data_IF_676155673261
#
_entry.id   IF_676155673261
#
_cell.length_a   1.000
_cell.length_b   1.000
_cell.length_c   1.000
_cell.angle_alpha   90.00
_cell.angle_beta   90.00
_cell.angle_gamma   90.00
#
_symmetry.space_group_name_H-M   'P 1'
#
loop_
_entity.id
_entity.type
_entity.pdbx_description
1 polymer ?
#
# COMPACT_ATOMS: atom_id res chain seq x y z
N UNK A 1 -4.02 13.31 -4.66
CA UNK A 1 -4.35 13.76 -3.08
C UNK A 1 -3.99 12.27 -2.16
N UNK A 2 -3.58 12.57 -1.08
CA UNK A 2 -3.61 11.34 -0.44
C UNK A 2 -4.71 11.31 0.79
N UNK A 3 -4.53 10.11 0.58
CA UNK A 3 -5.73 9.64 1.96
C UNK A 3 -5.25 8.11 2.67
N UNK A 4 -5.81 8.43 3.97
CA UNK A 4 -5.49 7.29 5.09
C UNK A 4 -6.90 6.79 5.29
N UNK A 5 -6.55 5.18 4.92
CA UNK A 5 -7.75 4.14 4.96
C UNK A 5 -7.23 3.37 6.07
N UNK A 6 -8.35 3.41 7.25
CA UNK A 6 -8.17 2.80 8.16
C UNK A 6 -9.07 1.55 7.70
N UNK A 7 -8.59 0.64 7.59
CA UNK A 7 -9.66 -0.81 7.88
C UNK A 7 -10.31 -1.49 9.62
N UNK A 8 -11.01 -2.12 10.15
CA UNK A 8 -11.01 -2.64 10.87
C UNK A 8 -11.54 -3.71 11.03
N UNK A 9 -10.07 -5.28 11.21
CA UNK A 9 -10.69 -6.36 11.13
C UNK A 9 -11.82 -7.13 12.19
N UNK A 10 -12.57 -7.58 11.63
CA UNK A 10 -13.41 -8.66 12.68
C UNK A 10 -13.09 -9.30 13.64
N UNK A 11 -12.98 -9.93 14.35
CA UNK A 11 -12.38 -10.64 15.25
C UNK A 11 -13.85 -11.62 15.97
N UNK A 12 -13.86 -13.40 15.52
CA UNK A 12 -12.43 -14.31 15.55
C UNK A 12 -12.36 -13.41 13.82
N UNK A 13 -10.76 -13.97 13.50
CA UNK A 13 -10.74 -13.96 11.68
C UNK A 13 -11.50 -15.52 11.50
N UNK A 14 -12.16 -15.69 10.40
CA UNK A 14 -12.79 -16.41 9.77
C UNK A 14 -11.72 -17.02 8.96
N UNK A 15 -12.02 -18.33 8.87
CA UNK A 15 -11.09 -19.20 7.61
C UNK A 15 -11.40 -18.75 6.41
N UNK A 16 -12.45 -18.23 5.82
CA UNK A 16 -12.43 -17.52 4.24
C UNK A 16 -11.78 -16.13 4.33
N UNK A 17 -11.71 -15.25 5.54
CA UNK A 17 -11.26 -14.43 4.99
C UNK A 17 -9.39 -14.86 5.45
N UNK A 18 -8.93 -15.90 6.00
CA UNK A 18 -7.53 -16.43 5.98
C UNK A 18 -7.27 -16.84 3.86
N UNK A 19 -7.81 -17.77 3.30
CA UNK A 19 -7.96 -18.24 2.61
C UNK A 19 -7.71 -17.05 1.54
N UNK A 20 -8.24 -15.74 1.81
CA UNK A 20 -8.35 -14.54 0.85
C UNK A 20 -7.09 -13.68 0.69
N UNK A 21 -6.20 -14.33 2.11
CA UNK A 21 -4.78 -13.46 2.26
C UNK A 21 -4.09 -13.51 1.27
N UNK A 22 -3.56 -14.53 0.80
CA UNK A 22 -2.79 -14.49 -0.86
C UNK A 22 -3.26 -13.60 -1.84
N UNK A 23 -4.62 -13.42 -2.54
CA UNK A 23 -4.74 -12.73 -3.27
C UNK A 23 -4.84 -11.21 -2.85
N UNK A 24 -5.27 -10.91 -1.54
CA UNK A 24 -4.74 -9.57 -1.17
C UNK A 24 -3.64 -9.26 -1.34
N UNK A 25 -2.79 -10.10 -1.35
CA UNK A 25 -0.66 -9.63 -1.08
C UNK A 25 -0.51 -9.02 -2.37
N UNK A 26 -1.05 -10.22 -3.31
CA UNK A 26 -1.18 -10.19 -4.76
C UNK A 26 -1.49 -8.55 -4.80
N UNK A 27 -2.38 -8.89 -5.00
CA UNK A 27 -3.06 -7.13 -5.25
C UNK A 27 -2.48 -6.00 -4.95
N UNK A 28 -2.31 -5.99 -3.70
CA UNK A 28 -1.82 -5.03 -2.95
C UNK A 28 -0.39 -4.71 -3.47
N UNK A 29 0.40 -5.98 -3.76
CA UNK A 29 1.59 -5.49 -4.24
C UNK A 29 1.71 -4.96 -5.85
N UNK A 30 0.74 -5.18 -6.57
CA UNK A 30 0.26 -5.35 -8.02
C UNK A 30 0.21 -3.42 -7.51
N UNK A 31 -0.91 -2.92 -6.74
CA UNK A 31 -1.52 -1.38 -6.43
C UNK A 31 0.44 -0.50 -6.08
N UNK A 32 1.24 -1.27 -5.09
CA UNK A 32 1.97 -0.76 -5.11
C UNK A 32 2.93 -0.11 -6.00
N UNK A 33 3.28 -1.30 -7.03
CA UNK A 33 4.02 -0.95 -8.38
C UNK A 33 3.56 -0.32 -8.80
N UNK A 34 2.24 0.21 -8.96
CA UNK A 34 1.35 1.17 -9.72
C UNK A 34 1.37 2.61 -9.37
N UNK A 35 2.23 2.54 -7.80
CA UNK A 35 1.93 3.74 -7.10
C UNK A 35 0.43 4.26 -6.93
N UNK A 36 -0.51 3.70 -7.08
CA UNK A 36 -1.95 3.82 -6.07
C UNK A 36 -2.06 3.50 -4.85
N UNK A 37 -1.55 2.61 -4.35
CA UNK A 37 -0.85 2.68 -2.80
C UNK A 37 0.36 2.78 -2.55
N UNK A 38 0.49 3.45 -1.36
CA UNK A 38 1.69 3.95 -1.10
C UNK A 38 2.23 3.72 0.20
N UNK A 39 1.72 3.07 0.77
CA UNK A 39 2.07 2.72 2.41
C UNK A 39 0.59 1.18 2.79
N UNK A 40 1.50 0.49 3.42
CA UNK A 40 0.03 -0.84 3.69
C UNK A 40 0.81 -1.11 5.37
N UNK A 41 0.16 -0.68 6.43
CA UNK A 41 0.45 -1.07 7.05
C UNK A 41 -0.61 -2.07 8.48
N UNK A 42 -0.02 -3.53 8.84
CA UNK A 42 -0.54 -3.60 9.81
C UNK A 42 -0.89 -3.94 11.27
N UNK A 43 -1.79 -3.44 12.18
CA UNK A 43 -1.42 -3.32 13.60
C UNK A 43 -1.05 -4.97 14.26
N UNK A 44 -0.14 -5.32 15.15
CA UNK A 44 0.57 -6.13 15.67
C UNK A 44 -0.34 -7.24 16.20
N UNK A 45 -1.56 -6.79 16.65
CA UNK A 45 -2.81 -7.92 17.41
C UNK A 45 -3.92 -7.77 15.89
N UNK A 46 -3.96 -7.31 14.75
CA UNK A 46 -4.58 -8.01 13.02
C UNK A 46 -6.10 -7.29 13.62
N UNK A 47 -6.29 -5.84 14.27
CA UNK A 47 -7.48 -4.97 14.27
C UNK A 47 -7.41 -4.57 13.22
N UNK A 48 -6.55 -3.68 13.03
CA UNK A 48 -6.76 -2.65 12.20
C UNK A 48 -5.40 -2.70 11.11
N UNK A 49 -5.87 -2.22 9.71
CA UNK A 49 -5.01 -1.99 9.06
C UNK A 49 -5.09 -0.61 8.29
N UNK A 50 -3.79 -0.12 7.88
CA UNK A 50 -4.06 1.04 7.38
C UNK A 50 -3.30 0.96 5.74
N UNK A 51 -3.79 2.02 5.27
CA UNK A 51 -3.17 1.97 3.54
C UNK A 51 -3.40 3.17 3.33
N UNK A 52 -2.47 4.25 2.67
CA UNK A 52 -1.81 5.36 2.07
C UNK A 52 -1.79 5.18 0.89
N UNK A 53 -3.45 5.33 0.15
CA UNK A 53 -3.63 5.36 -1.35
C UNK A 53 -3.34 7.20 -1.99
N UNK A 54 -3.06 7.33 -3.35
CA UNK A 54 -2.80 8.48 -3.91
C UNK A 54 -3.93 7.91 -4.75
N UNK A 55 -4.76 9.46 -5.06
CA UNK A 55 -5.81 9.28 -5.75
C UNK A 55 -6.44 10.72 -5.97
N UNK A 56 -7.37 11.23 -6.80
CA UNK A 56 -7.75 12.83 -7.05
C UNK A 56 -9.29 12.92 -6.30
N UNK A 57 -9.79 12.00 -5.84
CA UNK A 57 -10.81 12.07 -4.99
C UNK A 57 -11.02 10.90 -4.24
N UNK A 58 -11.74 11.26 -3.01
CA UNK A 58 -12.53 10.10 -1.99
C UNK A 58 -13.24 9.07 -2.25
N UNK A 59 -13.95 9.28 -3.58
CA UNK A 59 -14.23 8.21 -4.13
C UNK A 59 -13.75 7.48 -4.92
N UNK A 60 -12.63 7.97 -5.83
CA UNK A 60 -11.77 7.13 -6.34
C UNK A 60 -10.41 6.07 -5.44
N UNK A 61 -10.65 6.87 -4.06
CA UNK A 61 -9.37 6.00 -2.85
C UNK A 61 -10.46 5.38 -2.66
N UNK A 62 -11.52 5.15 -2.40
CA UNK A 62 -12.61 3.87 -2.38
C UNK A 62 -12.53 2.85 -3.54
N UNK A 63 -12.89 3.23 -4.72
CA UNK A 63 -12.60 2.64 -5.35
C UNK A 63 -11.44 1.67 -5.67
N UNK A 64 -10.10 2.25 -5.79
CA UNK A 64 -9.20 1.69 -5.73
C UNK A 64 -8.96 0.33 -4.87
N UNK A 65 -9.33 0.82 -3.37
CA UNK A 65 -9.45 -0.08 -2.10
C UNK A 65 -10.71 -1.38 -2.11
N UNK A 66 -11.45 -0.96 -2.98
CA UNK A 66 -12.76 -1.79 -2.83
C UNK A 66 -12.48 -3.14 -3.90
N UNK A 67 -11.87 -3.49 -4.87
CA UNK A 67 -11.74 -3.97 -5.66
C UNK A 67 -10.51 -5.45 -4.58
N UNK A 68 -10.44 -5.01 -3.35
CA UNK A 68 -9.44 -5.77 -2.79
C UNK A 68 -10.07 -7.33 -2.08
N UNK A 69 -9.27 -8.12 -1.91
CA UNK A 69 -10.50 -9.74 -1.88
C UNK A 69 -10.88 -9.38 -0.34
N UNK A 70 -10.26 -8.80 0.69
CA UNK A 70 -11.11 -8.63 2.37
C UNK A 70 -11.79 -7.20 2.26
N UNK A 71 -12.09 -6.74 1.28
CA UNK A 71 -12.31 -5.34 1.92
C UNK A 71 -13.95 -6.03 2.11
N UNK A 72 -14.82 -6.66 1.55
CA UNK A 72 -15.79 -7.14 1.85
C UNK A 72 -16.10 -7.15 3.50
N UNK A 73 -15.56 -7.35 4.10
CA UNK A 73 -15.35 -7.74 5.21
C UNK A 73 -14.85 -6.97 6.37
N UNK A 74 -14.25 -5.82 6.11
CA UNK A 74 -13.47 -5.23 6.73
C UNK A 74 -14.58 -4.06 6.98
N UNK A 75 -14.47 -3.08 7.89
CA UNK A 75 -14.86 -1.53 8.07
C UNK A 75 -13.97 -0.40 7.40
N UNK A 76 -14.26 0.22 6.85
CA UNK A 76 -14.09 1.51 6.17
C UNK A 76 -13.57 2.74 6.51
N UNK A 77 -12.76 3.81 7.29
CA UNK A 77 -12.54 5.00 7.28
C UNK A 77 -11.73 5.65 6.76
N UNK A 78 -12.21 6.42 5.69
CA UNK A 78 -11.22 7.26 4.83
C UNK A 78 -10.81 8.90 5.37
N UNK A 79 -9.99 9.30 5.28
CA UNK A 79 -8.83 10.44 5.80
C UNK A 79 -8.39 10.84 5.08
N UNK A 80 -8.48 12.25 4.58
CA UNK A 80 -8.06 13.07 3.78
C UNK A 80 -6.70 13.68 4.25
N UNK A 81 -5.73 13.24 3.79
CA UNK A 81 -4.39 13.64 4.15
C UNK A 81 -3.62 15.40 3.37
N UNK A 82 -3.14 15.84 5.06
CA UNK A 82 -2.42 17.19 3.96
C UNK A 82 -1.60 17.01 3.76
N UNK A 83 -0.43 16.45 4.27
CA UNK A 83 0.82 15.49 3.40
C UNK A 83 1.34 14.20 4.95
N UNK A 84 1.97 13.19 4.02
CA UNK A 84 2.74 12.47 4.16
C UNK A 84 4.09 11.74 4.14
N UNK A 85 4.85 12.11 4.88
CA UNK A 85 6.13 11.75 5.38
C UNK A 85 6.45 10.56 4.91
N UNK A 86 7.03 9.93 4.29
CA UNK A 86 7.60 8.70 4.22
C UNK A 86 9.19 9.33 3.88
N UNK A 87 10.10 8.02 5.00
CA UNK A 87 11.66 8.20 4.28
C UNK A 87 12.05 7.42 3.23
N UNK A 88 11.98 8.56 2.31
CA UNK A 88 12.79 8.27 0.93
C UNK A 88 14.03 7.76 1.29
N UNK A 89 14.54 6.65 0.86
CA UNK A 89 16.15 6.12 0.74
C UNK A 89 16.44 6.63 -0.48
N UNK A 90 17.24 8.01 -0.22
CA UNK A 90 17.85 9.01 -1.23
C UNK A 90 19.25 7.66 -1.31
N UNK A 91 19.34 6.93 -2.54
CA UNK A 91 20.12 6.03 -3.21
C UNK A 91 20.87 7.31 -3.84
N UNK A 92 22.04 8.25 -3.07
CA UNK A 92 23.29 8.55 -3.60
C UNK A 92 24.00 7.51 -4.00
N UNK A 93 23.89 7.57 -5.90
CA UNK A 93 24.48 6.93 -6.39
C UNK A 93 25.70 7.82 -6.67
N UNK A 94 26.81 7.72 -5.95
CA UNK A 94 28.06 9.03 -6.70
C UNK A 94 28.38 8.52 -8.26
N UNK A 95 28.16 9.33 -8.98
CA UNK A 95 28.21 9.99 -10.27
C UNK A 95 29.64 9.25 -10.88
N UNK A 96 30.83 8.83 -10.30
CA UNK A 96 32.23 8.60 -10.65
C UNK A 96 32.25 7.06 -11.04
N UNK A 97 31.32 5.85 -10.82
CA UNK A 97 31.28 5.24 -11.42
C UNK A 97 31.28 4.53 -12.60
N UNK A 98 30.39 5.24 -13.36
CA UNK A 98 30.04 4.76 -14.40
C UNK A 98 31.18 5.16 -15.85
N UNK A 99 31.95 5.63 -15.58
CA UNK A 99 33.15 5.43 -16.35
C UNK A 99 34.66 4.04 -15.93
N UNK A 100 34.11 3.26 -16.63
CA UNK A 100 35.12 1.66 -16.88
C UNK A 100 34.22 0.99 -16.72
N UNK A 101 33.48 0.60 -17.91
CA UNK A 101 33.28 -0.57 -19.03
C UNK A 101 33.43 0.07 -20.08
N UNK A 102 34.58 0.99 -20.83
CA UNK A 102 34.11 0.31 -22.34
C UNK A 102 35.83 1.19 -22.71
N UNK A 103 37.01 0.09 -22.76
CA UNK A 103 38.10 0.36 -22.72
C UNK A 103 38.95 -1.03 -21.85
N UNK A 104 39.05 -1.89 -21.93
CA UNK A 104 40.03 -2.39 -23.14
C UNK A 104 40.04 -4.17 -23.30
N UNK A 105 39.95 -4.62 -24.69
CA UNK A 105 40.80 -4.84 -25.49
C UNK A 105 41.80 -5.41 -25.02
#
# INVERSE_FOLDING_TARGET
MQFMIEFTIPQPITQEMIALIPEQRDKVDDLMVEGAILNYTLSRDKEKLWVVVESETEVEAFDIISDLPLTPFLKINIHPLMYHDSADLLLHFPLTSVVILHSEC
#
